data_IF_429891344274
#
_entry.id   IF_429891344274
#
_cell.length_a   1.000
_cell.length_b   1.000
_cell.length_c   1.000
_cell.angle_alpha   90.00
_cell.angle_beta   90.00
_cell.angle_gamma   90.00
#
_symmetry.space_group_name_H-M   'P 1'
#
loop_
_entity.id
_entity.type
_entity.pdbx_description
1 polymer ?
#
# COMPACT_ATOMS: atom_id res chain seq x y z
N UNK A 1 -22.60 -30.69 -29.70
CA UNK A 1 -23.58 -29.96 -30.42
C UNK A 1 -22.19 -28.76 -30.91
N UNK A 2 -22.36 -29.35 -32.30
CA UNK A 2 -20.73 -28.50 -33.03
C UNK A 2 -21.70 -27.02 -33.23
N UNK A 3 -20.69 -25.79 -33.16
CA UNK A 3 -21.46 -24.58 -33.29
C UNK A 3 -21.97 -24.24 -34.59
N UNK A 4 -23.50 -23.63 -34.58
CA UNK A 4 -23.73 -23.32 -35.81
C UNK A 4 -23.29 -22.18 -35.75
N UNK A 5 -22.32 -21.95 -37.07
CA UNK A 5 -21.86 -20.83 -37.71
C UNK A 5 -22.96 -19.96 -38.38
N UNK A 6 -23.18 -19.37 -38.03
CA UNK A 6 -24.06 -18.23 -39.48
C UNK A 6 -23.34 -18.04 -40.85
N UNK A 7 -23.73 -18.26 -41.83
CA UNK A 7 -22.97 -17.84 -42.91
C UNK A 7 -22.67 -16.61 -43.09
N UNK A 8 -23.20 -15.49 -42.80
CA UNK A 8 -22.67 -14.52 -42.63
C UNK A 8 -21.57 -13.69 -41.46
N UNK A 9 -21.72 -14.69 -40.51
CA UNK A 9 -20.18 -14.69 -39.68
C UNK A 9 -18.84 -15.03 -40.50
N UNK A 10 -18.97 -16.13 -41.25
CA UNK A 10 -17.65 -16.56 -42.16
C UNK A 10 -17.70 -15.58 -43.09
N UNK A 11 -18.53 -14.87 -43.73
CA UNK A 11 -18.07 -13.67 -44.84
C UNK A 11 -17.40 -12.53 -44.31
N UNK A 12 -17.94 -12.50 -42.61
CA UNK A 12 -17.61 -10.88 -42.48
C UNK A 12 -16.09 -11.46 -41.47
N UNK A 13 -15.69 -12.87 -41.74
CA UNK A 13 -14.61 -13.20 -40.86
C UNK A 13 -13.24 -13.40 -42.46
N UNK A 14 -14.12 -13.70 -42.93
CA UNK A 14 -13.03 -13.78 -44.27
C UNK A 14 -12.94 -11.82 -45.01
N UNK A 15 -13.68 -11.29 -44.75
CA UNK A 15 -13.33 -9.93 -44.99
C UNK A 15 -12.38 -9.25 -44.10
N UNK A 16 -12.16 -9.45 -42.69
CA UNK A 16 -11.16 -8.94 -41.62
C UNK A 16 -10.51 -9.27 -41.59
N UNK A 17 -10.29 -11.07 -41.97
CA UNK A 17 -8.93 -11.33 -42.35
C UNK A 17 -7.96 -11.04 -43.81
N UNK A 18 -8.92 -10.69 -44.90
CA UNK A 18 -8.44 -10.10 -45.75
C UNK A 18 -7.56 -8.37 -45.11
N UNK A 19 -8.35 -7.66 -44.53
CA UNK A 19 -8.15 -6.48 -44.35
C UNK A 19 -6.79 -6.61 -42.91
N UNK A 20 -6.65 -7.70 -42.36
CA UNK A 20 -5.65 -7.88 -41.23
C UNK A 20 -4.55 -8.04 -42.42
N UNK A 21 -4.58 -9.47 -43.33
CA UNK A 21 -3.21 -9.56 -44.34
C UNK A 21 -3.15 -8.58 -45.03
N UNK A 22 -3.96 -7.33 -45.46
CA UNK A 22 -3.22 -6.18 -46.39
C UNK A 22 -2.49 -5.36 -45.10
N UNK A 23 -3.21 -5.20 -44.00
CA UNK A 23 -2.52 -4.62 -42.96
C UNK A 23 -1.06 -4.82 -42.73
N UNK A 24 -1.28 -5.93 -42.12
CA UNK A 24 0.36 -6.54 -42.24
C UNK A 24 1.27 -6.82 -42.96
N UNK A 25 0.85 -6.70 -44.76
CA UNK A 25 1.77 -6.47 -46.00
C UNK A 25 2.07 -5.04 -45.73
N UNK A 26 1.55 -3.66 -45.40
CA UNK A 26 1.58 -2.88 -45.28
C UNK A 26 2.58 -1.99 -44.41
N UNK A 27 2.37 -2.62 -43.33
CA UNK A 27 3.38 -2.35 -42.26
C UNK A 27 4.76 -2.95 -42.40
N UNK A 28 4.58 -4.40 -43.05
CA UNK A 28 6.27 -4.60 -43.64
C UNK A 28 6.70 -3.91 -44.67
N UNK A 29 5.85 -3.79 -46.22
CA UNK A 29 6.41 -2.60 -46.93
C UNK A 29 7.10 -1.09 -46.50
N UNK A 30 6.28 -0.92 -45.21
CA UNK A 30 7.13 0.53 -44.80
C UNK A 30 8.04 -0.05 -43.94
N UNK A 31 8.28 -0.58 -43.72
CA UNK A 31 9.92 -0.84 -42.25
C UNK A 31 9.00 -0.71 -40.70
N UNK A 32 7.77 -0.67 -40.81
CA UNK A 32 7.29 0.13 -39.26
C UNK A 32 7.94 -1.03 -38.40
N UNK A 33 8.21 -0.97 -36.86
CA UNK A 33 8.61 -1.39 -35.83
C UNK A 33 7.32 -2.61 -35.24
N UNK A 34 6.17 -2.48 -35.77
CA UNK A 34 4.78 -2.95 -35.37
C UNK A 34 5.04 -4.16 -36.15
N UNK A 35 6.00 -5.18 -36.61
CA UNK A 35 5.75 -6.41 -37.35
C UNK A 35 5.70 -7.81 -36.50
N UNK A 36 5.20 -8.41 -36.53
CA UNK A 36 5.83 -9.79 -35.60
C UNK A 36 5.92 -10.80 -37.06
N UNK A 37 6.79 -11.74 -37.05
CA UNK A 37 7.52 -12.55 -37.62
C UNK A 37 7.02 -13.89 -36.63
N UNK A 38 6.79 -14.92 -37.21
CA UNK A 38 6.79 -16.22 -36.43
C UNK A 38 8.28 -16.72 -36.21
N UNK A 39 8.44 -17.17 -34.94
CA UNK A 39 10.15 -17.97 -34.75
C UNK A 39 10.63 -16.31 -34.47
N UNK A 40 10.52 -15.17 -34.39
CA UNK A 40 11.39 -14.34 -33.77
C UNK A 40 10.91 -13.71 -32.32
N UNK A 41 11.81 -13.00 -31.67
CA UNK A 41 10.98 -12.76 -29.72
C UNK A 41 10.37 -11.56 -30.07
N UNK A 42 10.36 -10.86 -31.30
CA UNK A 42 9.16 -9.74 -31.76
C UNK A 42 9.35 -8.97 -30.77
N UNK A 43 10.07 -8.25 -29.64
CA UNK A 43 10.70 -7.78 -28.93
C UNK A 43 9.88 -5.69 -28.97
N UNK A 44 10.40 -5.69 -30.32
CA UNK A 44 9.88 -3.98 -31.00
C UNK A 44 8.50 -3.72 -30.26
N UNK A 45 7.45 -4.54 -30.91
CA UNK A 45 6.04 -4.36 -31.00
C UNK A 45 5.39 -4.18 -29.45
N UNK A 46 5.81 -4.92 -28.24
CA UNK A 46 5.61 -4.78 -27.11
C UNK A 46 6.08 -3.41 -26.65
N UNK A 47 7.53 -3.43 -26.79
CA UNK A 47 8.15 -2.44 -26.30
C UNK A 47 7.57 -1.01 -26.84
N UNK A 48 7.58 -0.88 -28.17
CA UNK A 48 6.64 0.45 -28.68
C UNK A 48 5.41 0.32 -28.37
N UNK A 49 4.80 -0.42 -27.96
CA UNK A 49 3.27 -0.41 -27.69
C UNK A 49 3.44 0.09 -26.26
N UNK A 50 3.89 -0.14 -25.16
CA UNK A 50 4.19 0.19 -23.78
C UNK A 50 4.63 1.42 -23.99
N UNK A 51 5.73 1.95 -24.80
CA UNK A 51 6.35 3.72 -24.68
C UNK A 51 4.86 4.19 -25.13
N UNK A 52 4.11 4.36 -26.32
CA UNK A 52 3.18 4.55 -26.83
C UNK A 52 1.84 4.50 -25.56
N UNK A 53 1.86 3.57 -25.17
CA UNK A 53 0.72 3.81 -24.26
C UNK A 53 1.35 4.73 -22.52
N UNK A 54 2.69 4.50 -22.50
CA UNK A 54 3.16 5.27 -21.38
C UNK A 54 2.86 6.90 -21.46
N UNK A 55 3.49 7.72 -22.93
CA UNK A 55 3.03 8.87 -23.35
C UNK A 55 1.68 9.43 -23.26
N UNK A 56 0.47 8.44 -23.82
CA UNK A 56 -0.45 8.79 -23.97
C UNK A 56 -1.10 8.58 -22.81
N UNK A 57 -0.88 7.73 -21.86
CA UNK A 57 -1.13 7.84 -20.61
C UNK A 57 -0.88 8.47 -19.42
N UNK A 58 0.69 8.89 -19.29
CA UNK A 58 1.15 10.24 -18.52
C UNK A 58 0.30 10.93 -18.27
N UNK A 59 0.10 11.69 -19.58
CA UNK A 59 -0.98 13.01 -19.27
C UNK A 59 -2.68 12.74 -18.29
N UNK A 60 -3.00 11.62 -18.16
CA UNK A 60 -3.76 11.40 -17.02
C UNK A 60 -3.19 10.51 -15.65
N UNK A 61 -2.06 10.68 -15.62
CA UNK A 61 -1.65 10.72 -14.59
C UNK A 61 -0.84 11.50 -13.83
N UNK A 62 -1.42 12.78 -12.74
CA UNK A 62 -0.55 13.19 -11.69
C UNK A 62 1.19 12.78 -11.93
N UNK A 63 2.14 13.86 -11.57
CA UNK A 63 3.47 13.78 -11.41
C UNK A 63 3.58 13.84 -9.25
N UNK A 64 4.28 12.82 -9.20
CA UNK A 64 3.92 11.89 -8.28
C UNK A 64 5.86 11.97 -7.31
N UNK A 65 5.96 13.14 -7.17
CA UNK A 65 7.79 13.37 -6.57
C UNK A 65 7.54 12.60 -4.82
N UNK A 66 8.34 11.76 -4.77
CA UNK A 66 8.40 11.57 -3.02
C UNK A 66 9.74 12.26 -2.77
N UNK A 67 9.85 12.70 -1.38
CA UNK A 67 10.35 13.43 -0.65
C UNK A 67 10.82 12.74 0.39
N UNK A 68 11.92 12.67 0.96
CA UNK A 68 11.69 11.64 1.94
C UNK A 68 11.67 12.71 3.28
N UNK A 69 10.74 12.84 3.72
CA UNK A 69 10.40 13.87 5.05
C UNK A 69 10.18 13.55 6.15
N UNK A 70 11.48 13.02 6.94
CA UNK A 70 11.58 12.48 7.89
C UNK A 70 13.48 12.45 8.88
N UNK A 71 14.32 12.14 7.82
CA UNK A 71 15.62 12.32 7.92
C UNK A 71 15.51 13.71 9.08
N UNK A 72 15.96 14.65 8.69
CA UNK A 72 15.69 16.04 9.49
C UNK A 72 15.47 16.02 10.80
N UNK A 73 14.05 15.63 11.09
CA UNK A 73 13.16 15.30 12.22
C UNK A 73 14.07 14.38 13.03
N UNK A 74 14.28 13.49 12.63
CA UNK A 74 15.15 12.79 12.89
C UNK A 74 16.93 12.86 13.39
N UNK A 75 17.72 13.75 12.48
CA UNK A 75 18.65 14.36 13.09
C UNK A 75 18.47 15.55 13.91
N UNK A 76 17.42 16.11 14.03
CA UNK A 76 17.16 17.07 15.09
C UNK A 76 16.99 16.67 16.52
N UNK A 77 16.23 15.67 16.42
CA UNK A 77 16.00 14.76 17.79
C UNK A 77 17.27 14.40 17.90
N UNK A 78 18.37 13.74 17.52
CA UNK A 78 19.79 12.82 16.95
C UNK A 78 20.55 14.41 18.39
N UNK A 79 20.33 15.20 17.53
CA UNK A 79 21.47 16.62 17.91
C UNK A 79 20.99 17.21 19.39
N UNK A 80 19.24 17.15 19.59
CA UNK A 80 19.22 17.23 20.86
C UNK A 80 19.43 16.07 22.03
N UNK A 81 19.51 14.65 21.56
CA UNK A 81 19.90 14.43 22.39
C UNK A 81 21.32 14.12 22.72
N UNK A 82 22.37 14.16 21.66
CA UNK A 82 23.41 14.82 21.63
C UNK A 82 24.04 16.08 22.76
N UNK A 83 23.01 16.89 22.88
CA UNK A 83 23.16 18.00 23.79
C UNK A 83 23.00 17.70 24.89
N UNK A 84 22.01 16.95 25.57
CA UNK A 84 21.49 16.69 26.60
C UNK A 84 22.84 15.93 27.10
N UNK A 85 23.41 14.85 26.45
CA UNK A 85 24.70 14.00 26.74
C UNK A 85 25.52 14.44 27.12
N UNK A 86 26.28 15.35 26.78
CA UNK A 86 27.27 16.27 26.58
C UNK A 86 27.29 17.20 27.95
N UNK A 87 25.80 17.59 27.94
CA UNK A 87 25.49 18.69 29.19
C UNK A 87 25.98 17.88 30.78
N UNK A 88 25.24 16.37 30.25
CA UNK A 88 25.43 15.51 31.81
C UNK A 88 27.39 15.15 32.17
N UNK A 89 27.95 14.85 30.82
CA UNK A 89 29.13 14.55 30.81
C UNK A 89 30.32 15.84 31.65
N UNK A 90 29.75 17.03 31.26
CA UNK A 90 30.42 18.20 31.35
C UNK A 90 29.86 18.57 32.75
N UNK A 91 28.70 18.39 33.34
CA UNK A 91 28.54 18.13 34.60
C UNK A 91 29.29 17.65 36.03
N UNK A 92 29.69 16.16 35.11
CA UNK A 92 30.09 15.02 36.16
C UNK A 92 31.16 15.71 36.06
N UNK A 93 31.96 15.87 34.80
CA UNK A 93 33.58 16.42 34.88
C UNK A 93 34.18 17.81 35.81
N UNK A 94 32.68 18.85 35.77
CA UNK A 94 33.33 19.66 36.67
C UNK A 94 32.96 19.49 37.93
N UNK A 95 32.14 18.65 38.45
CA UNK A 95 32.11 17.86 39.74
C UNK A 95 33.46 17.08 40.57
N UNK A 96 33.40 16.53 39.57
CA UNK A 96 34.53 15.48 39.69
C UNK A 96 36.05 16.26 39.95
N UNK A 97 36.41 17.78 39.12
CA UNK A 97 36.98 18.64 39.22
C UNK A 97 36.85 19.37 40.63
N UNK A 98 35.78 19.48 41.04
CA UNK A 98 36.05 20.25 42.32
C UNK A 98 36.28 19.15 43.32
N UNK A 99 36.09 17.98 43.42
CA UNK A 99 36.20 16.97 44.56
C UNK A 99 37.20 16.57 44.86
N UNK A 100 38.33 16.28 43.29
CA UNK A 100 38.95 15.15 43.24
C UNK A 100 40.16 15.82 42.46
N UNK A 101 41.78 15.34 43.13
CA UNK A 101 42.53 15.59 41.97
C UNK A 101 42.63 15.04 40.93
N UNK A 102 43.08 15.79 39.91
CA UNK A 102 43.16 15.53 38.34
C UNK A 102 44.03 14.45 38.17
N UNK A 103 45.02 14.01 39.21
CA UNK A 103 45.82 13.16 38.54
C UNK A 103 45.42 11.79 39.54
N UNK A 104 44.59 11.70 40.34
CA UNK A 104 43.80 10.55 41.15
C UNK A 104 43.39 9.39 40.34
N UNK A 105 43.45 8.40 40.25
CA UNK A 105 43.24 7.04 39.63
C UNK A 105 41.72 7.23 39.81
N UNK A 106 41.20 7.89 40.94
CA UNK A 106 39.51 7.99 40.92
C UNK A 106 38.66 8.71 39.81
N UNK A 107 39.65 9.57 39.80
CA UNK A 107 39.02 11.21 38.88
C UNK A 107 38.98 10.06 37.74
N UNK A 108 40.11 9.73 36.84
CA UNK A 108 40.10 8.90 35.22
C UNK A 108 38.98 8.31 35.68
N UNK A 109 38.82 7.11 36.41
CA UNK A 109 38.39 5.98 36.68
C UNK A 109 36.75 7.14 36.55
N UNK A 110 36.07 7.86 37.17
CA UNK A 110 34.81 8.72 36.79
C UNK A 110 34.98 9.28 35.59
N UNK A 111 35.88 9.33 34.69
CA UNK A 111 35.78 10.77 33.32
C UNK A 111 35.41 9.51 32.89
N UNK A 112 36.12 8.01 32.54
CA UNK A 112 35.87 7.13 31.58
C UNK A 112 34.40 6.57 31.71
N UNK A 113 33.80 6.22 32.77
CA UNK A 113 32.77 5.62 32.82
C UNK A 113 31.68 6.83 32.86
N UNK A 114 31.98 8.35 32.87
CA UNK A 114 31.04 9.31 32.60
C UNK A 114 30.68 9.71 30.66
N UNK A 115 32.12 9.17 29.91
CA UNK A 115 32.32 9.35 28.98
C UNK A 115 31.46 8.12 27.92
N UNK A 116 31.39 7.16 28.63
CA UNK A 116 30.44 5.51 28.73
C UNK A 116 28.96 5.88 28.80
N UNK A 117 28.28 6.79 30.06
CA UNK A 117 27.48 6.79 30.56
C UNK A 117 26.58 8.15 29.34
N UNK A 118 27.66 9.03 28.68
CA UNK A 118 27.16 9.65 27.76
C UNK A 118 27.23 9.12 26.60
N UNK A 119 27.68 8.52 26.37
CA UNK A 119 27.65 7.27 24.54
C UNK A 119 25.88 6.85 24.52
N UNK A 120 25.73 6.14 25.90
CA UNK A 120 24.66 5.09 26.12
C UNK A 120 23.39 6.33 26.31
N UNK A 121 23.52 7.38 26.85
CA UNK A 121 22.32 8.04 27.37
C UNK A 121 22.09 9.17 25.48
N UNK A 122 22.98 9.23 24.76
CA UNK A 122 22.71 10.09 23.15
C UNK A 122 21.80 8.42 22.69
N UNK A 123 22.44 7.18 22.43
CA UNK A 123 21.97 6.20 22.09
C UNK A 123 20.50 5.75 22.45
N UNK A 124 20.22 5.91 23.48
CA UNK A 124 18.76 5.71 23.91
C UNK A 124 17.84 7.04 23.85
N UNK A 125 18.23 8.41 24.33
CA UNK A 125 17.63 9.59 23.18
C UNK A 125 17.38 9.62 21.97
N UNK A 126 18.14 8.78 21.17
CA UNK A 126 17.65 8.72 19.75
C UNK A 126 16.89 7.38 19.19
N UNK A 127 16.87 6.15 20.11
CA UNK A 127 16.00 5.47 20.00
C UNK A 127 14.83 5.52 20.68
N UNK A 128 14.74 6.50 21.74
CA UNK A 128 13.33 6.23 22.34
C UNK A 128 12.46 7.63 21.64
N UNK A 129 13.33 8.97 21.65
CA UNK A 129 12.56 9.92 20.95
C UNK A 129 12.37 9.69 19.57
N UNK A 130 13.20 8.78 18.48
CA UNK A 130 12.88 8.08 17.49
C UNK A 130 11.59 7.63 17.36
N UNK A 131 11.41 6.53 18.34
CA UNK A 131 10.24 5.52 18.05
C UNK A 131 9.13 6.50 18.88
N UNK A 132 9.36 7.60 19.53
CA UNK A 132 7.87 7.98 19.46
C UNK A 132 7.70 9.38 18.67
N UNK A 133 8.51 9.67 18.17
CA UNK A 133 8.54 11.10 16.86
C UNK A 133 8.13 10.03 15.89
N UNK A 134 8.59 9.06 15.41
CA UNK A 134 8.42 8.24 14.29
C UNK A 134 6.94 7.62 14.17
N UNK A 135 5.84 7.75 14.98
CA UNK A 135 4.48 7.17 15.25
C UNK A 135 4.04 8.80 14.67
N UNK A 136 4.35 9.74 14.56
CA UNK A 136 3.55 11.05 14.35
C UNK A 136 4.14 11.56 12.84
N UNK A 137 5.59 11.24 12.94
CA UNK A 137 5.98 11.79 11.22
C UNK A 137 5.58 10.91 9.95
N UNK A 138 5.62 11.16 9.05
CA UNK A 138 4.78 10.37 8.09
C UNK A 138 6.42 9.96 7.74
N UNK A 139 6.48 8.84 7.13
CA UNK A 139 7.52 8.19 6.76
C UNK A 139 8.16 8.52 4.85
N UNK A 140 6.79 8.94 4.36
CA UNK A 140 7.16 9.67 2.94
C UNK A 140 6.01 10.65 2.93
N UNK A 141 6.61 12.03 2.57
CA UNK A 141 5.61 12.79 1.67
C UNK A 141 6.13 13.32 0.52
N UNK A 142 4.97 12.93 -0.04
CA UNK A 142 4.90 13.14 -1.50
C UNK A 142 4.33 14.20 -2.14
N UNK A 143 4.61 15.00 -2.28
CA UNK A 143 4.35 16.49 -3.13
C UNK A 143 3.50 15.79 -4.99
N UNK A 144 2.25 16.31 -4.97
CA UNK A 144 1.46 15.95 -5.71
C UNK A 144 1.60 17.06 -7.35
N UNK A 145 2.71 16.77 -8.09
CA UNK A 145 2.50 17.92 -8.92
C UNK A 145 1.52 18.00 -10.79
N UNK A 146 1.39 18.92 -11.47
CA UNK A 146 1.00 18.40 -12.54
C UNK A 146 2.19 18.37 -13.11
N UNK A 147 1.89 17.01 -14.41
CA UNK A 147 2.81 16.58 -15.81
C UNK A 147 3.29 17.45 -16.81
N UNK A 148 2.71 18.88 -16.61
CA UNK A 148 3.40 20.33 -17.14
C UNK A 148 4.10 21.45 -16.56
N UNK A 149 3.79 21.39 -15.28
CA UNK A 149 3.41 22.23 -14.46
C UNK A 149 4.47 21.80 -13.14
N UNK A 150 5.27 22.86 -12.60
CA UNK A 150 6.18 22.89 -11.37
C UNK A 150 5.09 23.41 -10.33
N UNK A 151 3.98 23.35 -11.00
CA UNK A 151 2.90 24.13 -9.28
C UNK A 151 2.53 22.75 -8.71
N UNK A 152 2.16 22.76 -7.31
CA UNK A 152 2.17 21.58 -6.64
C UNK A 152 0.49 21.99 -6.33
N UNK A 153 -0.28 21.07 -6.89
CA UNK A 153 -1.24 20.75 -6.91
C UNK A 153 -2.24 20.04 -5.31
N UNK A 154 -1.26 19.61 -4.64
CA UNK A 154 -1.15 18.93 -3.45
C UNK A 154 -0.28 18.47 -2.55
N UNK A 155 -0.56 17.28 -1.43
CA UNK A 155 0.23 16.59 -0.67
C UNK A 155 -0.32 15.49 0.03
N UNK A 156 0.55 14.56 -0.55
CA UNK A 156 0.06 13.29 0.08
C UNK A 156 0.77 12.64 0.77
N UNK A 157 0.49 12.06 2.21
CA UNK A 157 1.46 11.61 3.29
C UNK A 157 1.19 10.44 3.32
N UNK A 158 2.39 9.11 3.70
CA UNK A 158 2.26 8.09 3.73
C UNK A 158 3.17 7.45 5.10
N UNK A 159 2.48 6.54 5.61
CA UNK A 159 2.93 6.15 6.92
C UNK A 159 2.99 5.14 6.70
N UNK A 160 3.71 4.34 7.49
CA UNK A 160 3.89 2.58 7.85
C UNK A 160 4.46 2.14 9.24
N UNK A 161 3.14 1.44 9.90
CA UNK A 161 3.53 0.66 11.28
C UNK A 161 3.89 -0.75 11.24
N UNK A 162 4.20 -1.17 12.29
CA UNK A 162 3.68 -2.05 12.88
C UNK A 162 2.94 -1.90 13.98
N UNK A 163 2.18 -2.74 14.45
CA UNK A 163 1.42 -2.27 15.73
C UNK A 163 0.43 -3.81 16.34
N UNK A 164 0.72 -3.56 17.72
CA UNK A 164 0.21 -4.81 18.08
C UNK A 164 -1.11 -4.99 18.59
N UNK A 165 -1.76 -5.76 18.82
CA UNK A 165 -3.41 -6.03 18.27
C UNK A 165 -3.97 -4.63 19.63
N UNK A 166 -3.56 -4.54 20.46
CA UNK A 166 -3.99 -3.53 21.73
C UNK A 166 -4.14 -1.91 21.13
N UNK A 167 -3.07 -1.95 20.43
CA UNK A 167 -2.93 -0.54 19.88
C UNK A 167 -3.61 -0.40 18.50
N UNK A 168 -4.64 -1.39 18.06
CA UNK A 168 -5.62 -0.90 16.76
C UNK A 168 -6.69 -0.48 17.53
N UNK A 169 -7.43 0.57 16.80
CA UNK A 169 -8.53 1.30 16.89
C UNK A 169 -9.66 0.25 17.26
N UNK A 170 -10.83 0.31 18.50
CA UNK A 170 -11.48 -0.80 18.54
C UNK A 170 -12.44 -1.27 17.56
N UNK A 171 -12.84 -0.02 16.51
CA UNK A 171 -13.79 -0.14 15.65
C UNK A 171 -13.18 -0.84 14.72
N UNK A 172 -11.77 -1.11 14.61
CA UNK A 172 -10.93 -1.96 13.61
C UNK A 172 -11.01 -3.17 14.38
N UNK A 173 -10.44 -3.56 15.39
CA UNK A 173 -10.86 -4.66 15.98
C UNK A 173 -12.17 -5.21 16.59
N UNK A 174 -13.24 -4.90 16.33
CA UNK A 174 -14.48 -5.25 16.62
C UNK A 174 -14.80 -5.89 15.12
N UNK A 175 -14.43 -4.93 14.01
CA UNK A 175 -14.68 -5.10 12.64
C UNK A 175 -13.71 -6.31 12.23
N UNK A 176 -13.04 -6.81 12.76
CA UNK A 176 -11.52 -7.79 12.58
C UNK A 176 -12.24 -9.15 13.15
N UNK A 177 -13.12 -8.87 14.16
CA UNK A 177 -13.74 -9.86 15.29
C UNK A 177 -15.45 -10.13 15.01
N UNK A 178 -15.83 -9.19 13.89
CA UNK A 178 -17.49 -10.01 13.93
C UNK A 178 -17.72 -11.09 13.05
N UNK A 179 -16.83 -11.49 12.50
CA UNK A 179 -16.89 -13.42 12.34
C UNK A 179 -16.54 -13.92 13.10
N UNK A 180 -17.22 -15.15 13.93
CA UNK A 180 -16.82 -15.93 14.84
C UNK A 180 -15.61 -16.69 14.48
N UNK A 181 -14.60 -16.27 14.83
CA UNK A 181 -13.21 -16.71 14.87
C UNK A 181 -13.86 -17.90 15.91
N UNK A 182 -13.26 -19.32 15.93
CA UNK A 182 -13.03 -20.10 17.19
C UNK A 182 -12.79 -19.33 18.09
N UNK A 183 -12.94 -19.76 19.06
CA UNK A 183 -11.81 -19.24 20.60
C UNK A 183 -10.78 -19.54 20.34
N UNK A 184 -10.47 -21.14 19.57
CA UNK A 184 -9.04 -21.91 19.59
C UNK A 184 -7.95 -20.68 17.97
N UNK A 185 -9.20 -20.37 17.19
CA UNK A 185 -8.39 -18.93 15.99
C UNK A 185 -7.85 -18.09 17.10
N UNK A 186 -8.99 -17.23 18.38
CA UNK A 186 -7.87 -16.33 18.56
C UNK A 186 -6.94 -17.00 19.71
N UNK A 187 -6.73 -17.97 20.25
CA UNK A 187 -5.89 -18.19 20.98
C UNK A 187 -4.44 -18.95 20.45
N UNK A 188 -4.86 -19.48 19.65
CA UNK A 188 -3.62 -20.12 19.17
C UNK A 188 -2.78 -19.38 17.61
N UNK A 189 -2.96 -17.86 17.52
CA UNK A 189 -2.03 -16.85 16.50
C UNK A 189 -2.00 -15.51 17.06
N UNK A 190 -0.79 -15.34 17.92
CA UNK A 190 -0.90 -13.79 17.91
C UNK A 190 -0.67 -13.10 16.28
N UNK A 191 -1.44 -12.19 15.99
CA UNK A 191 -1.33 -11.43 14.83
C UNK A 191 -0.89 -10.25 14.75
N UNK A 192 0.22 -10.40 13.69
CA UNK A 192 0.74 -9.32 13.59
C UNK A 192 0.34 -8.22 12.94
N UNK A 193 0.31 -7.08 13.27
CA UNK A 193 -0.74 -5.95 12.56
C UNK A 193 -0.26 -4.75 11.96
N UNK A 194 -0.48 -4.64 10.50
CA UNK A 194 0.54 -3.77 9.66
C UNK A 194 -0.38 -2.52 9.48
N UNK A 195 -0.24 -0.94 9.81
CA UNK A 195 -1.38 0.00 9.08
C UNK A 195 -0.16 0.91 8.37
N UNK A 196 -1.16 0.77 7.56
CA UNK A 196 -0.70 1.94 5.86
C UNK A 196 -1.51 2.96 6.83
N UNK A 197 -1.03 4.09 6.41
CA UNK A 197 -1.97 5.46 5.92
C UNK A 197 -1.41 6.24 5.27
N UNK A 198 -2.42 6.48 4.31
CA UNK A 198 -2.06 7.66 3.02
C UNK A 198 -3.40 8.93 3.84
N UNK A 199 -2.82 9.98 3.81
CA UNK A 199 -3.48 11.10 4.13
C UNK A 199 -3.13 11.97 2.82
N UNK A 200 -4.18 12.34 1.92
CA UNK A 200 -3.93 12.76 0.48
C UNK A 200 -4.95 14.17 0.61
N UNK A 201 -4.06 15.66 0.92
CA UNK A 201 -4.61 16.69 1.06
C UNK A 201 -4.64 17.56 -0.66
N UNK A 202 -5.43 18.02 -1.33
CA UNK A 202 -5.45 18.67 -2.77
C UNK A 202 -5.86 20.18 -2.47
N UNK A 203 -5.27 20.81 -3.23
CA UNK A 203 -5.75 22.49 -3.55
C UNK A 203 -6.86 22.79 -4.47
N UNK A 204 -7.70 23.33 -3.93
CA UNK A 204 -9.14 23.71 -5.33
C UNK A 204 -8.82 24.40 -5.78
N UNK A 205 -8.06 25.63 -5.54
CA UNK A 205 -7.59 26.64 -6.59
C UNK A 205 -6.70 26.14 -7.89
N UNK A 206 -5.43 25.71 -7.42
CA UNK A 206 -4.52 24.68 -8.66
C UNK A 206 -5.04 23.59 -9.71
N UNK A 207 -6.12 22.65 -8.91
CA UNK A 207 -6.83 21.99 -9.78
C UNK A 207 -8.13 22.29 -10.70
N UNK A 208 -8.63 23.84 -10.29
CA UNK A 208 -9.54 24.41 -11.22
C UNK A 208 -8.70 24.91 -12.21
N UNK A 209 -7.44 25.45 -12.15
CA UNK A 209 -6.79 25.88 -12.96
C UNK A 209 -6.59 25.29 -14.01
N UNK A 210 -5.76 23.76 -13.73
CA UNK A 210 -5.01 23.10 -14.25
C UNK A 210 -5.74 21.86 -14.90
N UNK A 211 -6.70 21.41 -14.17
CA UNK A 211 -7.33 19.90 -14.88
C UNK A 211 -8.82 20.72 -14.91
N UNK A 212 -9.14 21.44 -15.39
CA UNK A 212 -10.68 22.06 -15.92
C UNK A 212 -11.02 21.16 -16.69
N UNK A 213 -11.95 20.76 -16.71
CA UNK A 213 -12.76 19.47 -17.03
C UNK A 213 -12.79 17.95 -16.79
N UNK A 214 -12.13 17.14 -15.80
CA UNK A 214 -11.58 16.24 -15.09
C UNK A 214 -12.57 16.01 -14.27
N UNK A 215 -13.34 14.77 -14.48
CA UNK A 215 -15.00 14.39 -13.74
C UNK A 215 -14.83 14.06 -11.98
N UNK A 216 -13.15 13.38 -11.72
CA UNK A 216 -12.55 12.88 -10.20
C UNK A 216 -11.38 12.45 -10.27
N UNK A 217 -10.79 12.22 -9.47
CA UNK A 217 -9.38 11.78 -9.20
C UNK A 217 -9.52 10.64 -8.87
N UNK A 218 -8.88 9.54 -9.30
CA UNK A 218 -8.75 8.05 -9.02
C UNK A 218 -7.32 7.74 -7.78
N UNK A 219 -7.55 7.46 -6.79
CA UNK A 219 -6.54 6.74 -5.92
C UNK A 219 -6.37 4.89 -6.48
N UNK A 220 -5.22 5.07 -6.67
CA UNK A 220 -4.76 3.78 -6.73
C UNK A 220 -3.67 2.75 -5.69
N UNK A 221 -4.62 2.27 -4.92
CA UNK A 221 -3.24 1.49 -3.67
C UNK A 221 -2.84 0.02 -4.44
N UNK A 222 -1.75 -0.34 -4.36
CA UNK A 222 -1.63 -1.67 -4.78
C UNK A 222 -0.55 -2.19 -3.57
N UNK A 223 -1.14 -3.50 -3.05
CA UNK A 223 -0.69 -4.51 -2.51
C UNK A 223 0.37 -5.42 -2.51
N UNK A 224 1.52 -4.95 -2.49
CA UNK A 224 2.13 -6.59 -3.45
C UNK A 224 2.67 -7.20 -2.02
N UNK A 225 1.71 -8.71 -2.18
CA UNK A 225 2.32 -10.07 -1.12
C UNK A 225 2.59 -10.83 -1.55
N UNK A 226 3.39 -10.34 -2.57
CA UNK A 226 4.89 -11.48 -3.09
C UNK A 226 5.06 -11.89 -2.19
N UNK A 227 6.28 -11.47 -1.37
CA UNK A 227 7.01 -11.36 -0.28
C UNK A 227 6.70 -12.84 0.61
N UNK A 228 5.26 -12.31 1.13
CA UNK A 228 4.59 -13.49 1.77
C UNK A 228 4.82 -14.27 1.29
N UNK A 229 4.73 -15.08 0.18
CA UNK A 229 4.85 -16.74 0.18
C UNK A 229 6.27 -17.09 0.48
N UNK A 230 7.30 -16.59 -0.02
CA UNK A 230 8.32 -17.14 0.96
C UNK A 230 8.87 -17.43 1.93
N UNK A 231 7.83 -17.38 2.66
CA UNK A 231 8.05 -17.55 4.38
C UNK A 231 6.75 -18.45 4.22
N UNK A 232 5.95 -18.83 3.33
CA UNK A 232 4.57 -19.49 3.54
C UNK A 232 4.97 -21.27 3.47
N UNK A 233 5.09 -22.03 4.08
CA UNK A 233 4.61 -23.86 3.53
C UNK A 233 4.04 -24.64 2.31
N UNK A 234 4.96 -25.78 2.11
CA UNK A 234 4.34 -26.17 1.22
C UNK A 234 2.47 -26.09 1.15
N UNK A 235 1.79 -26.16 0.09
CA UNK A 235 0.78 -25.49 -0.58
C UNK A 235 -0.50 -26.73 -0.13
N UNK A 236 0.28 -27.73 0.35
CA UNK A 236 -0.54 -29.20 0.04
C UNK A 236 0.10 -30.16 1.26
N UNK A 237 -1.40 -30.56 1.98
CA UNK A 237 -0.58 -31.60 3.61
C UNK A 237 -1.53 -32.73 3.77
N UNK A 238 -1.30 -33.75 3.80
CA UNK A 238 -1.98 -35.18 3.61
C UNK A 238 -2.74 -35.53 5.06
N UNK A 239 -3.80 -35.18 5.23
CA UNK A 239 -4.32 -36.11 5.97
C UNK A 239 -5.27 -37.28 6.08
N UNK A 240 -5.57 -38.54 7.17
CA UNK A 240 -5.94 -39.53 6.92
C UNK A 240 -7.51 -39.29 7.40
N UNK A 241 -7.91 -40.38 6.56
CA UNK A 241 -9.69 -39.95 6.91
C UNK A 241 -10.01 -41.56 6.90
N UNK A 242 -10.59 -41.89 7.53
CA UNK A 242 -11.45 -43.52 7.63
C UNK A 242 -12.96 -43.60 6.51
N UNK A 243 -13.29 -44.10 5.42
CA UNK A 243 -14.13 -43.54 5.49
C UNK A 243 -14.91 -44.72 5.97
N UNK A 244 -16.26 -44.14 6.02
CA UNK A 244 -17.26 -44.55 6.74
C UNK A 244 -17.85 -45.75 6.92
N UNK A 245 -18.04 -45.86 5.19
CA UNK A 245 -18.75 -47.11 4.15
C UNK A 245 -17.75 -48.36 4.14
N UNK A 246 -16.72 -47.93 4.22
CA UNK A 246 -15.49 -49.29 3.71
C UNK A 246 -14.27 -49.83 4.88
N UNK A 247 -14.26 -48.65 5.86
CA UNK A 247 -13.67 -48.60 6.98
C UNK A 247 -12.31 -48.46 6.77
N UNK A 248 -11.70 -48.32 6.02
CA UNK A 248 -10.19 -47.93 5.45
C UNK A 248 -9.79 -46.52 5.71
N UNK A 249 -8.27 -46.52 5.84
CA UNK A 249 -7.68 -45.24 6.01
C UNK A 249 -7.39 -45.09 4.81
N UNK A 250 -7.84 -43.69 3.99
CA UNK A 250 -7.44 -42.74 2.83
C UNK A 250 -7.08 -42.01 3.39
N UNK A 251 -5.76 -41.35 2.81
CA UNK A 251 -5.05 -40.59 2.91
C UNK A 251 -5.70 -39.14 1.49
N UNK A 252 -6.15 -38.69 2.39
CA UNK A 252 -6.96 -37.08 1.58
C UNK A 252 -5.80 -35.75 1.39
N UNK A 253 -5.68 -35.76 0.17
CA UNK A 253 -4.58 -34.38 0.10
C UNK A 253 -5.33 -33.30 -0.10
N UNK A 254 -5.39 -32.22 1.40
CA UNK A 254 -5.99 -30.96 1.59
C UNK A 254 -5.03 -29.86 1.29
N UNK A 255 -5.49 -28.92 1.56
CA UNK A 255 -5.13 -27.34 0.76
C UNK A 255 -4.47 -26.30 1.88
N UNK A 256 -3.12 -26.15 2.17
CA UNK A 256 -2.67 -25.62 2.67
C UNK A 256 -2.75 -23.96 2.36
N UNK A 257 -3.85 -23.06 3.60
CA UNK A 257 -3.66 -21.84 2.94
C UNK A 257 -3.68 -20.81 4.39
N UNK A 258 -3.37 -19.64 4.21
CA UNK A 258 -2.86 -18.72 5.00
C UNK A 258 -4.07 -17.04 4.75
N UNK A 259 -5.00 -16.97 5.39
CA UNK A 259 -5.47 -15.73 5.53
C UNK A 259 -5.11 -14.63 5.79
N UNK A 260 -5.00 -13.60 5.16
CA UNK A 260 -4.30 -11.91 5.32
C UNK A 260 -5.39 -11.71 5.51
N UNK A 261 -5.80 -10.64 6.09
CA UNK A 261 -7.05 -9.63 6.68
C UNK A 261 -6.68 -8.27 6.05
N UNK A 262 -7.19 -7.95 5.33
CA UNK A 262 -6.96 -6.36 5.30
C UNK A 262 -8.29 -5.74 5.41
N UNK A 263 -7.92 -4.38 6.19
CA UNK A 263 -9.51 -3.58 6.61
C UNK A 263 -9.02 -2.22 5.82
N UNK A 264 -9.61 -1.35 5.44
CA UNK A 264 -9.62 -0.26 4.68
C UNK A 264 -10.49 0.63 5.32
N UNK A 265 -10.02 1.41 6.05
CA UNK A 265 -10.43 2.84 6.41
C UNK A 265 -10.36 3.77 5.93
N UNK A 266 -11.66 4.77 4.86
CA UNK A 266 -11.34 5.54 4.18
C UNK A 266 -11.97 6.35 4.78
N UNK A 267 -12.14 7.42 4.70
CA UNK A 267 -12.29 9.05 5.24
C UNK A 267 -12.37 10.44 4.27
N UNK A 268 -13.03 10.67 4.03
CA UNK A 268 -13.38 11.64 2.65
C UNK A 268 -13.63 13.17 3.38
N UNK A 269 -13.20 14.33 3.07
CA UNK A 269 -13.47 15.58 3.91
C UNK A 269 -13.04 15.69 4.99
N UNK A 270 -13.18 17.37 5.90
CA UNK A 270 -12.77 17.68 7.47
C UNK A 270 -13.74 17.93 7.92
N UNK A 271 -13.65 17.58 9.45
CA UNK A 271 -14.48 18.08 9.96
C UNK A 271 -15.77 17.53 10.17
N UNK A 272 -16.85 18.09 10.99
CA UNK A 272 -17.88 17.65 10.70
C UNK A 272 -18.49 17.26 9.54
N UNK A 273 -18.27 17.52 8.77
CA UNK A 273 -18.60 16.64 7.08
C UNK A 273 -17.64 15.64 6.75
N UNK A 274 -16.59 15.20 7.44
CA UNK A 274 -16.06 13.81 7.16
C UNK A 274 -16.97 12.71 7.07
N UNK A 275 -16.57 11.87 6.19
CA UNK A 275 -17.39 10.37 5.65
C UNK A 275 -15.99 9.68 6.27
N UNK A 276 -16.56 8.03 6.72
CA UNK A 276 -15.52 7.76 6.95
C UNK A 276 -16.29 5.64 6.40
N UNK A 277 -15.90 5.42 5.72
CA UNK A 277 -16.29 3.94 5.03
C UNK A 277 -15.18 2.94 5.55
N UNK A 278 -15.34 1.89 6.30
CA UNK A 278 -14.84 0.90 6.79
C UNK A 278 -15.05 -0.77 5.76
N UNK A 279 -14.38 -1.12 5.16
CA UNK A 279 -13.82 -2.08 4.09
C UNK A 279 -13.32 -3.02 4.62
N UNK A 280 -13.80 -4.32 4.51
CA UNK A 280 -13.06 -5.73 5.24
C UNK A 280 -13.02 -6.83 3.47
N UNK A 281 -11.64 -7.14 3.28
CA UNK A 281 -11.53 -7.98 2.26
C UNK A 281 -10.37 -9.13 3.07
N UNK A 282 -10.74 -10.62 2.71
CA UNK A 282 -9.92 -11.01 3.27
C UNK A 282 -9.40 -11.76 1.55
N UNK A 283 -7.95 -11.76 1.58
CA UNK A 283 -7.04 -12.64 0.72
C UNK A 283 -6.73 -13.79 1.39
N UNK A 284 -7.14 -15.13 0.43
CA UNK A 284 -6.84 -16.37 1.15
C UNK A 284 -5.35 -16.60 -0.10
N UNK A 285 -4.46 -17.29 0.59
CA UNK A 285 -3.03 -17.43 -0.38
C UNK A 285 -2.40 -18.70 0.17
N UNK A 286 -1.34 -19.52 -0.89
CA UNK A 286 -0.83 -20.34 -0.53
C UNK A 286 0.45 -19.69 -1.02
N UNK A 287 1.36 -20.56 -0.77
CA UNK A 287 2.88 -20.70 -1.27
C UNK A 287 2.59 -20.25 -3.42
N UNK A 288 2.02 -21.00 -3.83
CA UNK A 288 1.97 -20.72 -5.26
C UNK A 288 1.29 -19.59 -5.36
N UNK A 289 0.20 -18.37 -4.54
CA UNK A 289 0.05 -17.13 -4.54
C UNK A 289 -1.43 -17.15 -4.45
N UNK A 290 -2.29 -16.21 -4.80
CA UNK A 290 -3.52 -15.92 -4.17
C UNK A 290 -4.49 -16.87 -4.90
N UNK A 291 -5.56 -17.73 -3.90
CA UNK A 291 -6.43 -18.73 -4.52
C UNK A 291 -7.72 -17.58 -4.56
N UNK A 292 -8.04 -17.03 -3.21
CA UNK A 292 -9.00 -16.26 -3.78
C UNK A 292 -9.52 -14.81 -2.88
N UNK A 293 -10.20 -13.99 -3.33
CA UNK A 293 -10.41 -12.78 -2.35
C UNK A 293 -11.81 -12.84 -1.83
N UNK A 294 -12.10 -12.66 -0.44
CA UNK A 294 -13.63 -12.38 0.26
C UNK A 294 -13.51 -11.02 0.54
N UNK A 295 -14.37 -10.96 -0.21
CA UNK A 295 -15.39 -9.36 0.22
C UNK A 295 -16.05 -9.08 1.30
N UNK A 296 -15.90 -8.77 2.74
CA UNK A 296 -16.80 -9.07 3.67
C UNK A 296 -17.37 -7.48 3.85
N UNK A 297 -18.96 -7.69 4.38
CA UNK A 297 -19.43 -6.80 4.62
C UNK A 297 -19.24 -6.21 6.39
N UNK A 298 -19.75 -5.33 6.85
CA UNK A 298 -19.11 -4.71 8.28
C UNK A 298 -19.73 -5.53 9.67
N UNK A 299 -20.96 -6.86 9.07
CA UNK A 299 -21.39 -7.96 10.33
C UNK A 299 -20.62 -8.98 9.88
N UNK A 300 -19.69 -9.28 8.45
CA UNK A 300 -18.57 -10.33 8.05
C UNK A 300 -19.46 -11.10 7.34
N UNK A 301 -20.28 -10.81 7.22
CA UNK A 301 -20.88 -11.73 5.70
C UNK A 301 -20.32 -11.67 4.34
N UNK A 302 -20.16 -12.66 3.65
CA UNK A 302 -19.44 -12.66 2.31
C UNK A 302 -20.62 -11.78 1.28
N UNK A 303 -20.04 -10.75 0.70
CA UNK A 303 -20.63 -10.08 -0.09
C UNK A 303 -20.76 -10.81 -1.84
N UNK A 304 -21.68 -11.91 -2.10
CA UNK A 304 -21.40 -12.72 -3.20
C UNK A 304 -21.11 -11.57 -4.50
N UNK A 305 -20.16 -11.82 -4.82
CA UNK A 305 -19.43 -10.55 -6.11
C UNK A 305 -19.85 -11.98 -7.41
N UNK A 306 -21.01 -11.92 -7.78
CA UNK A 306 -21.40 -12.73 -9.14
C UNK A 306 -19.88 -12.15 -10.48
N UNK A 307 -19.14 -13.82 -9.69
CA UNK A 307 -18.47 -13.87 -10.83
C UNK A 307 -19.06 -15.03 -11.70
N UNK A 308 -19.11 -14.91 -12.97
CA UNK A 308 -19.54 -15.47 -14.19
C UNK A 308 -17.99 -15.81 -14.43
N UNK A 309 -17.83 -17.30 -14.55
CA UNK A 309 -16.43 -18.13 -14.86
C UNK A 309 -16.00 -17.33 -16.33
N UNK A 310 -14.74 -16.74 -16.03
CA UNK A 310 -13.76 -16.91 -17.26
C UNK A 310 -12.87 -15.49 -17.85
N UNK A 311 -13.11 -14.53 -16.97
CA UNK A 311 -12.45 -13.11 -16.80
C UNK A 311 -11.20 -13.21 -16.04
N UNK A 312 -9.76 -12.91 -16.92
CA UNK A 312 -8.45 -12.69 -16.42
C UNK A 312 -9.33 -11.92 -14.95
N UNK A 313 -8.30 -12.07 -13.59
CA UNK A 313 -7.71 -11.50 -12.55
C UNK A 313 -7.70 -9.12 -12.63
N UNK A 314 -7.91 -8.94 -13.57
CA UNK A 314 -8.62 -7.83 -13.59
C UNK A 314 -9.39 -7.05 -13.44
N UNK A 315 -10.58 -7.22 -13.05
CA UNK A 315 -12.09 -7.06 -12.84
C UNK A 315 -12.47 -6.34 -11.02
N UNK A 316 -11.48 -6.32 -10.75
CA UNK A 316 -11.61 -6.02 -9.23
C UNK A 316 -11.48 -4.58 -8.67
N UNK A 317 -11.06 -3.70 -9.60
CA UNK A 317 -10.64 -2.42 -9.28
C UNK A 317 -12.00 -1.20 -9.35
N UNK A 318 -12.81 -1.61 -9.77
CA UNK A 318 -13.94 -0.13 -9.29
C UNK A 318 -14.87 -0.06 -7.70
N UNK A 319 -14.16 -0.56 -6.89
CA UNK A 319 -14.88 0.23 -5.75
C UNK A 319 -15.06 1.38 -5.85
N UNK A 320 -16.07 2.10 -6.41
CA UNK A 320 -16.70 3.83 -6.71
C UNK A 320 -16.74 4.56 -5.64
N UNK A 321 -16.38 5.16 -4.87
CA UNK A 321 -17.62 6.14 -4.15
C UNK A 321 -18.50 6.94 -4.84
N UNK A 322 -19.74 6.85 -4.21
CA UNK A 322 -20.45 8.05 -5.35
C UNK A 322 -19.94 9.22 -5.23
N UNK A 323 -20.16 10.00 -6.27
CA UNK A 323 -19.57 11.13 -6.75
C UNK A 323 -19.92 12.28 -5.72
N UNK A 324 -19.58 13.20 -5.37
CA UNK A 324 -19.97 14.21 -4.72
C UNK A 324 -20.90 15.27 -5.47
N UNK A 325 -21.86 15.58 -4.75
CA UNK A 325 -23.07 16.30 -5.45
C UNK A 325 -22.12 17.73 -5.60
N UNK A 326 -22.41 18.29 -6.88
CA UNK A 326 -21.98 19.81 -7.61
C UNK A 326 -22.58 20.34 -6.41
N UNK A 327 -23.49 20.54 -6.25
CA UNK A 327 -24.07 21.74 -5.06
C UNK A 327 -23.49 21.90 -3.78
N UNK A 328 -22.48 20.93 -3.18
CA UNK A 328 -22.08 21.14 -1.76
C UNK A 328 -20.74 21.70 -1.48
N UNK A 329 -19.79 22.18 -3.35
CA UNK A 329 -18.64 22.88 -3.06
C UNK A 329 -19.08 24.61 -3.04
N UNK A 330 -20.00 24.82 -3.58
CA UNK A 330 -20.32 26.02 -3.80
C UNK A 330 -21.13 26.83 -2.52
N UNK A 331 -20.64 26.29 -1.51
CA UNK A 331 -21.47 26.90 -0.30
C UNK A 331 -19.82 27.16 0.98
N UNK A 332 -19.30 26.40 0.66
CA UNK A 332 -18.01 26.70 1.40
C UNK A 332 -17.22 27.58 0.62
N UNK A 333 -17.43 28.35 -0.33
CA UNK A 333 -16.34 29.55 -0.97
C UNK A 333 -17.05 30.80 -0.51
N UNK A 334 -18.33 30.91 -0.05
CA UNK A 334 -18.42 32.22 0.50
C UNK A 334 -18.16 32.88 2.09
N UNK A 335 -17.88 31.72 2.72
CA UNK A 335 -17.71 31.69 4.41
C UNK A 335 -16.45 32.41 4.90
N UNK A 336 -15.76 32.65 3.37
CA UNK A 336 -14.40 32.33 4.36
C UNK A 336 -13.77 34.30 3.68
N UNK A 337 -14.93 34.97 3.55
CA UNK A 337 -14.45 36.60 3.42
C UNK A 337 -14.53 37.71 3.76
N UNK A 338 -15.09 36.96 5.07
CA UNK A 338 -15.33 37.91 6.52
C UNK A 338 -14.84 37.35 7.49
N UNK A 339 -13.59 37.55 7.99
CA UNK A 339 -12.92 38.20 9.16
C UNK A 339 -11.38 37.51 8.72
#
# INVERSE_FOLDING_TARGET
RSPVVHPDLLDARARLVRAAVDAHQYRRSRGYRSQLIAGESNEELPHWRRTIKRIVFSALYLDVRHEEVGRLAYDLVGAVAAMIAMAFAVTVSLLAQLELDIFSGAFVAIMIVSYMIKDRLKDWGKRYGGRHLGRLLPDTLVRVHDNEGDRALGQCRESFYMLQVDEVDDEIRRSRQSRRASSIERLGKPEVVIRYSKDVTLHSQPLRDELAGLEGLHDIIRFNLGHLRDRMDAPREDHPLIDPNTGEIQIIPCARVYHINIILRMTVGRGKHARSRVERVRVVMDQRGIKRVEFLDRHGTQLVCNHESGAPFQDITNLSLPAIPRAQLEDSGAASAAR
#
